data_IF_276343329864
#
_entry.id   IF_276343329864
#
_cell.length_a   1.000
_cell.length_b   1.000
_cell.length_c   1.000
_cell.angle_alpha   90.00
_cell.angle_beta   90.00
_cell.angle_gamma   90.00
#
_symmetry.space_group_name_H-M   'P 1'
#
loop_
_entity.id
_entity.type
_entity.pdbx_description
1 polymer ?
#
# COMPACT_ATOMS: atom_id res chain seq x y z
N UNK A 1 12.84 17.24 5.07
CA UNK A 1 11.96 16.46 4.17
C UNK A 1 12.54 14.71 4.29
N UNK A 2 13.51 14.26 4.19
CA UNK A 2 14.24 13.01 4.08
C UNK A 2 13.76 11.95 5.11
N UNK A 3 13.28 12.63 6.49
CA UNK A 3 12.81 11.61 7.65
C UNK A 3 11.12 11.62 7.58
N UNK A 4 10.50 12.28 6.65
CA UNK A 4 8.84 12.80 6.56
C UNK A 4 9.27 11.50 5.54
N UNK A 5 9.72 11.30 4.56
CA UNK A 5 9.47 10.63 3.12
C UNK A 5 9.32 9.38 3.95
N UNK A 6 11.06 8.88 4.41
CA UNK A 6 11.26 7.38 4.75
C UNK A 6 10.27 7.12 5.97
N UNK A 7 9.68 7.90 6.73
CA UNK A 7 8.43 7.73 7.75
C UNK A 7 6.90 7.21 7.40
N UNK A 8 6.67 8.00 6.12
CA UNK A 8 5.46 7.69 5.20
C UNK A 8 5.34 7.28 4.09
N UNK A 9 5.98 7.07 3.65
CA UNK A 9 6.96 5.86 2.51
C UNK A 9 5.23 4.90 2.18
N UNK A 10 5.47 3.81 3.44
CA UNK A 10 4.61 2.71 3.19
C UNK A 10 3.05 3.21 3.09
N UNK A 11 3.01 4.24 3.51
CA UNK A 11 1.19 4.82 3.59
C UNK A 11 0.91 5.29 2.14
N UNK A 12 2.19 6.16 1.86
CA UNK A 12 1.96 7.10 0.57
C UNK A 12 1.42 5.96 -0.60
N UNK A 13 2.72 5.10 -0.30
CA UNK A 13 2.43 3.64 -1.24
C UNK A 13 1.18 2.55 -1.10
N UNK A 14 0.72 1.94 -0.26
CA UNK A 14 -0.56 1.66 -0.37
C UNK A 14 -1.37 2.48 -0.36
N UNK A 15 -1.70 3.92 -0.28
CA UNK A 15 -2.83 4.72 -0.95
C UNK A 15 -2.79 4.94 -2.39
N UNK A 16 -1.45 4.88 -3.37
CA UNK A 16 -1.73 4.52 -4.40
C UNK A 16 -1.76 2.94 -5.17
N UNK A 17 -1.73 2.44 -4.41
CA UNK A 17 -1.86 0.89 -4.64
C UNK A 17 -3.58 1.10 -4.66
N UNK A 18 -4.08 1.62 -3.36
CA UNK A 18 -5.80 1.36 -3.21
C UNK A 18 -6.36 2.07 -4.52
N UNK A 19 -5.71 3.38 -5.08
CA UNK A 19 -6.27 3.79 -6.01
C UNK A 19 -6.54 3.71 -7.25
N UNK A 20 -4.92 2.51 -7.50
CA UNK A 20 -4.90 1.36 -8.80
C UNK A 20 -6.30 0.50 -8.62
N UNK A 21 -6.48 -0.28 -7.50
CA UNK A 21 -7.33 -1.22 -7.42
C UNK A 21 -8.58 -0.25 -7.88
N UNK A 22 -9.23 1.24 -7.24
CA UNK A 22 -10.77 1.29 -7.04
C UNK A 22 -10.43 1.93 -8.49
N UNK A 23 -9.53 2.33 -9.47
CA UNK A 23 -9.66 2.87 -10.74
C UNK A 23 -9.94 1.95 -11.59
N UNK A 24 -9.43 0.41 -11.98
CA UNK A 24 -9.64 -0.78 -12.16
C UNK A 24 -11.05 -1.09 -12.21
N UNK A 25 -11.77 -1.07 -11.01
CA UNK A 25 -13.05 -0.97 -10.86
C UNK A 25 -13.69 -0.02 -11.49
N UNK A 26 -13.44 1.60 -11.20
CA UNK A 26 -14.07 2.08 -12.50
C UNK A 26 -14.21 1.95 -13.55
N UNK A 27 -13.09 1.49 -14.07
CA UNK A 27 -12.82 1.23 -15.66
C UNK A 27 -13.73 -0.10 -16.26
N UNK A 28 -13.93 -0.87 -15.70
CA UNK A 28 -15.41 -2.18 -15.57
C UNK A 28 -13.79 -3.52 -15.32
N UNK A 29 -12.44 -2.83 -15.13
CA UNK A 29 -11.83 -4.35 -15.03
C UNK A 29 -11.45 -5.10 -13.35
N UNK A 30 -12.61 -5.90 -13.66
CA UNK A 30 -12.99 -6.65 -12.05
C UNK A 30 -12.24 -7.55 -11.33
N UNK A 31 -11.92 -8.26 -12.57
CA UNK A 31 -10.43 -9.20 -12.38
C UNK A 31 -9.11 -8.57 -11.69
N UNK A 32 -8.70 -7.70 -12.61
CA UNK A 32 -7.81 -6.39 -11.82
C UNK A 32 -7.70 -5.79 -10.77
N UNK A 33 -9.20 -5.40 -10.28
CA UNK A 33 -9.37 -4.71 -9.10
C UNK A 33 -9.32 -5.57 -8.18
N UNK A 34 -9.84 -6.78 -7.82
CA UNK A 34 -10.06 -7.63 -7.00
C UNK A 34 -8.50 -8.32 -6.57
N UNK A 35 -7.71 -8.68 -7.90
CA UNK A 35 -6.45 -9.27 -7.31
C UNK A 35 -5.39 -7.93 -6.84
N UNK A 36 -5.74 -6.92 -7.26
CA UNK A 36 -4.71 -5.46 -6.43
C UNK A 36 -5.18 -4.96 -5.50
N UNK A 37 -6.50 -5.32 -5.35
CA UNK A 37 -7.14 -5.23 -3.56
C UNK A 37 -6.40 -5.33 -2.57
N UNK A 38 -5.23 -6.42 -2.26
CA UNK A 38 -5.14 -7.02 -1.39
C UNK A 38 -3.59 -5.75 -0.89
N UNK A 39 -2.70 -5.47 -2.45
CA UNK A 39 -2.08 -4.77 -1.99
C UNK A 39 -1.69 -3.34 -0.56
N UNK A 40 -2.66 -3.09 -0.48
CA UNK A 40 -2.47 -1.71 0.39
C UNK A 40 -2.21 -2.50 1.98
N UNK A 41 -2.92 -3.84 1.93
CA UNK A 41 -2.77 -4.74 3.03
C UNK A 41 -1.53 -4.91 3.16
N UNK A 42 -1.08 -5.69 2.16
CA UNK A 42 -0.08 -6.38 2.97
C UNK A 42 1.25 -5.52 2.95
N UNK A 43 1.47 -4.41 2.15
CA UNK A 43 2.55 -3.42 2.20
C UNK A 43 2.50 -2.48 3.63
N UNK A 44 1.29 -2.17 4.19
CA UNK A 44 1.22 -1.91 5.43
C UNK A 44 1.58 -3.22 6.84
N UNK A 45 1.18 -4.63 6.34
CA UNK A 45 1.64 -5.58 7.29
C UNK A 45 3.24 -5.53 7.46
N UNK A 46 3.66 -5.60 6.38
CA UNK A 46 5.12 -5.72 6.28
C UNK A 46 5.99 -4.55 6.54
N UNK A 47 5.69 -3.64 6.70
CA UNK A 47 5.87 -2.05 6.43
C UNK A 47 5.96 -2.12 8.47
N UNK A 48 5.10 -2.43 9.03
CA UNK A 48 4.90 -2.76 10.63
C UNK A 48 5.81 -3.49 11.11
N UNK A 49 5.93 -4.82 10.27
CA UNK A 49 6.66 -6.06 10.62
C UNK A 49 8.04 -5.67 10.67
N UNK A 50 8.61 -4.93 9.54
CA UNK A 50 10.15 -4.60 9.27
C UNK A 50 10.20 -3.71 10.36
N UNK A 51 9.23 -2.37 11.16
CA UNK A 51 9.55 -1.63 11.77
C UNK A 51 9.64 -1.91 13.09
N UNK A 52 8.37 -3.02 13.38
CA UNK A 52 8.78 -3.87 14.83
C UNK A 52 10.27 -4.33 14.78
N UNK A 53 10.57 -5.33 14.19
CA UNK A 53 12.33 -5.74 13.91
C UNK A 53 13.34 -4.43 13.80
N UNK A 54 12.79 -3.37 13.72
CA UNK A 54 14.21 -2.44 13.74
C UNK A 54 14.09 -1.63 15.20
N UNK A 55 13.00 -1.97 16.23
CA UNK A 55 12.80 -0.52 17.07
C UNK A 55 13.22 -2.11 18.54
N UNK A 56 13.05 -3.95 18.59
CA UNK A 56 13.66 -4.41 19.22
C UNK A 56 15.11 -4.95 18.51
#
# INVERSE_FOLDING_TARGET
MKKFILKWYPIILAFLCLLYSVGYGILGMTAEAQYSAHWPGTILLFAIAIRQRRTT
#
